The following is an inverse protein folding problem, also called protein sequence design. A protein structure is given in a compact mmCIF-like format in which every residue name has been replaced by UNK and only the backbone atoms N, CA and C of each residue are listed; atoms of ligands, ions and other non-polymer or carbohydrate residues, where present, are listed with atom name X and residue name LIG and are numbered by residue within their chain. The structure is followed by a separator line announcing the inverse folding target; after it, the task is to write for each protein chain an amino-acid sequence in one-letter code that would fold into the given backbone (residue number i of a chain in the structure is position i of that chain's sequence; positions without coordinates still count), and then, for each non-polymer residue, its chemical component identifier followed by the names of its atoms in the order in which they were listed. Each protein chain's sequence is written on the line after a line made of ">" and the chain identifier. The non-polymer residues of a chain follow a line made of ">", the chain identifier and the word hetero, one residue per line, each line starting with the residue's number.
data_IF_689299929903
#
_entry.id   IF_689299929903
#
_cell.length_a   1.000
_cell.length_b   1.000
_cell.length_c   1.000
_cell.angle_alpha   90.00
_cell.angle_beta   90.00
_cell.angle_gamma   90.00
#
_symmetry.space_group_name_H-M   'P 1'
#
loop_
_entity.id
_entity.type
_entity.pdbx_description
1 polymer ?
#
# COMPACT_ATOMS: atom_id res chain seq x y z
N UNK A 1 -5.01 -16.57 -6.58
CA UNK A 1 -5.17 -15.35 -6.47
C UNK A 1 -4.31 -15.53 -4.80
N UNK A 2 -3.12 -14.40 -4.78
CA UNK A 2 -1.90 -14.72 -3.63
C UNK A 2 -2.61 -14.04 -2.49
N UNK A 3 -2.38 -14.38 -1.62
CA UNK A 3 -2.53 -13.28 -0.03
C UNK A 3 -2.10 -12.41 -0.10
N UNK A 4 -0.80 -12.19 -0.80
CA UNK A 4 -0.51 -11.38 -1.08
C UNK A 4 -1.18 -9.97 -1.81
N UNK A 5 -1.65 -10.42 -3.03
CA UNK A 5 -2.47 -9.35 -3.75
C UNK A 5 -3.62 -8.97 -2.92
N UNK A 6 -4.63 -9.34 -2.34
CA UNK A 6 -5.48 -9.62 -1.19
C UNK A 6 -4.80 -8.50 -0.72
N UNK A 7 -4.01 -8.30 -0.26
CA UNK A 7 -3.36 -7.06 0.77
C UNK A 7 -2.83 -6.34 0.07
N UNK A 8 -2.55 -6.28 -0.90
CA UNK A 8 -2.33 -4.99 -2.10
C UNK A 8 -3.69 -4.44 -2.51
N UNK A 9 -4.38 -4.92 -2.67
CA UNK A 9 -5.72 -4.60 -3.22
C UNK A 9 -6.68 -3.93 -2.47
N UNK A 10 -6.49 -4.19 -1.13
CA UNK A 10 -6.71 -3.79 0.19
C UNK A 10 -6.49 -2.27 0.48
N UNK A 11 -5.20 -1.95 0.49
CA UNK A 11 -4.54 -1.29 0.74
C UNK A 11 -4.14 0.02 -0.38
N UNK A 12 -4.37 -0.68 -1.49
CA UNK A 12 -4.80 0.44 -2.54
C UNK A 12 -6.32 0.82 -3.07
N UNK A 13 -7.18 0.28 -2.81
CA UNK A 13 -8.72 0.91 -2.43
C UNK A 13 -8.86 1.57 -1.28
N UNK A 14 -7.83 1.31 -0.20
CA UNK A 14 -8.40 2.16 0.91
C UNK A 14 -7.54 3.55 0.71
N UNK A 15 -6.34 4.00 -0.20
CA UNK A 15 -5.67 4.82 -0.12
C UNK A 15 -6.60 6.20 -1.24
N UNK A 16 -7.40 5.03 -2.78
CA UNK A 16 -7.83 5.32 -3.03
C UNK A 16 -9.47 6.08 -2.79
N UNK A 17 -9.70 5.54 -1.60
CA UNK A 17 -11.11 5.89 -0.80
C UNK A 17 -10.58 7.35 -0.08
N UNK A 18 -9.36 7.15 0.34
CA UNK A 18 -9.24 8.58 1.00
C UNK A 18 -8.88 9.28 0.07
N UNK A 19 -8.29 9.05 -1.09
CA UNK A 19 -7.81 10.53 -2.17
C UNK A 19 -9.18 10.89 -2.39
N UNK A 20 -10.05 9.94 -2.87
CA UNK A 20 -11.49 10.80 -3.56
C UNK A 20 -12.00 11.41 -2.14
N UNK A 21 -12.15 10.87 -1.14
CA UNK A 21 -12.59 12.29 -0.13
C UNK A 21 -11.88 12.82 0.14
N UNK A 22 -10.67 13.31 0.07
CA UNK A 22 -9.82 14.12 0.38
C UNK A 22 -9.92 15.42 -0.85
N UNK A 23 -10.48 14.78 -2.21
CA UNK A 23 -10.78 15.63 -3.76
C UNK A 23 -12.49 15.87 -3.23
N UNK A 24 -13.20 15.31 -2.75
CA UNK A 24 -14.48 15.41 -2.47
C UNK A 24 -14.62 16.75 -1.44
N UNK A 25 -14.26 17.23 -0.07
CA UNK A 25 -13.72 18.07 0.24
C UNK A 25 -12.22 19.33 -0.47
N UNK A 26 -12.44 19.50 -1.39
CA UNK A 26 -11.70 20.67 -2.39
C UNK A 26 -9.67 20.28 -1.84
N UNK A 27 -9.63 19.84 -0.95
CA UNK A 27 -7.98 19.27 -0.43
C UNK A 27 -7.08 19.10 -1.38
N UNK A 28 -7.17 18.30 -2.42
CA UNK A 28 -6.21 17.84 -3.57
C UNK A 28 -7.00 18.18 -4.81
N UNK A 29 -6.34 18.74 -5.64
CA UNK A 29 -6.33 18.27 -6.87
C UNK A 29 -7.12 16.94 -8.33
N UNK A 30 -7.49 17.07 -9.04
CA UNK A 30 -7.46 15.36 -9.98
C UNK A 30 -6.74 14.82 -9.84
N UNK A 31 -6.54 13.48 -9.75
CA UNK A 31 -5.29 12.98 -9.86
C UNK A 31 -5.75 11.43 -10.53
N UNK A 32 -4.39 10.89 -10.83
CA UNK A 32 -4.52 9.61 -11.83
C UNK A 32 -4.66 8.53 -10.88
N UNK A 33 -5.25 7.18 -11.36
CA UNK A 33 -5.42 5.85 -9.98
C UNK A 33 -4.26 5.40 -9.69
N UNK A 34 -3.12 5.12 -10.15
CA UNK A 34 -1.85 4.67 -10.07
C UNK A 34 -1.57 4.51 -8.72
N UNK A 35 -1.00 3.75 -8.37
CA UNK A 35 -0.47 3.54 -7.19
C UNK A 35 0.56 4.33 -6.28
N UNK A 36 1.64 4.19 -7.56
CA UNK A 36 2.95 4.69 -7.25
C UNK A 36 2.46 6.67 -7.03
N UNK A 37 1.62 6.95 -8.05
CA UNK A 37 0.95 8.60 -7.76
C UNK A 37 0.04 8.84 -6.67
N UNK A 38 -0.72 7.84 -6.29
CA UNK A 38 -1.65 7.76 -4.98
C UNK A 38 -0.51 8.21 -4.03
N UNK A 39 0.36 7.63 -3.44
CA UNK A 39 1.39 6.98 -2.60
C UNK A 39 2.42 8.57 -2.47
N UNK A 40 2.62 8.73 -3.71
CA UNK A 40 3.49 10.47 -3.66
C UNK A 40 1.93 11.54 -3.48
N UNK A 41 1.24 11.68 -3.94
CA UNK A 41 0.03 12.50 -3.21
C UNK A 41 -0.02 12.34 -1.45
N UNK A 42 -0.30 11.26 -1.52
CA UNK A 42 -0.40 11.04 -0.15
C UNK A 42 0.81 11.63 0.72
N UNK A 43 2.00 11.13 0.36
CA UNK A 43 3.14 11.38 1.31
C UNK A 43 3.08 13.25 1.62
N UNK A 44 3.10 13.43 0.56
CA UNK A 44 2.95 15.42 0.12
C UNK A 44 2.19 15.67 0.36
N UNK A 45 0.93 15.45 0.10
CA UNK A 45 -0.44 16.28 0.44
C UNK A 45 -1.11 16.18 1.85
N UNK A 46 -1.12 15.02 1.80
CA UNK A 46 -2.44 14.36 3.04
C UNK A 46 -1.90 13.56 4.21
N UNK A 47 -0.38 13.13 4.34
CA UNK A 47 -0.35 12.47 5.55
C UNK A 47 0.15 12.99 6.72
N UNK A 48 0.52 14.26 6.68
CA UNK A 48 1.04 14.76 7.40
C UNK A 48 -0.37 15.67 7.98
N UNK A 49 -0.76 16.16 7.18
CA UNK A 49 -2.56 17.47 7.94
C UNK A 49 -2.98 16.30 8.13
N UNK A 50 -3.54 15.00 8.32
CA UNK A 50 -3.70 13.87 8.54
C UNK A 50 -3.39 13.48 9.95
N UNK A 51 -2.17 13.67 10.35
CA UNK A 51 -1.60 12.83 11.30
C UNK A 51 -1.14 11.58 11.16
N UNK A 52 -0.74 11.31 9.91
CA UNK A 52 -0.43 9.65 9.89
C UNK A 52 0.69 9.91 10.36
N UNK A 53 0.98 8.57 11.26
CA UNK A 53 2.59 7.83 11.92
C UNK A 53 3.38 7.77 10.55
N UNK A 54 4.64 8.60 10.59
CA UNK A 54 5.73 8.95 9.29
C UNK A 54 5.99 7.32 9.06
N UNK A 55 6.13 5.89 10.00
CA UNK A 55 6.19 4.90 9.45
C UNK A 55 5.42 4.47 7.94
N UNK A 56 3.84 4.88 7.92
CA UNK A 56 2.68 5.06 7.19
C UNK A 56 3.46 5.06 5.72
N UNK A 57 4.20 6.11 5.97
CA UNK A 57 4.83 6.69 4.18
C UNK A 57 5.75 5.50 3.92
N UNK A 58 6.76 5.04 4.55
CA UNK A 58 7.56 4.04 4.37
C UNK A 58 6.85 2.75 3.72
N UNK A 59 5.92 2.62 4.56
CA UNK A 59 5.24 1.23 4.58
C UNK A 59 4.10 1.26 3.40
N UNK A 60 3.45 2.77 2.45
CA UNK A 60 3.36 3.10 1.45
C UNK A 60 4.23 2.49 0.66
N UNK A 61 5.09 3.28 0.20
CA UNK A 61 6.40 2.81 -0.66
C UNK A 61 6.66 1.13 -0.78
N UNK A 62 6.71 0.59 0.09
CA UNK A 62 7.37 -0.59 0.23
C UNK A 62 5.99 -1.52 -0.50
N UNK A 63 4.69 -1.25 -0.29
CA UNK A 63 3.66 -1.89 -1.16
C UNK A 63 3.62 -1.60 -2.69
N UNK A 64 3.95 -0.25 -2.75
CA UNK A 64 3.69 0.22 -4.07
C UNK A 64 5.29 -0.88 -5.40
N UNK A 65 6.53 -0.73 -4.51
CA UNK A 65 7.96 -1.39 -4.88
C UNK A 65 7.43 -3.25 -4.89
N UNK A 66 6.49 -3.94 -3.47
CA UNK A 66 5.47 -5.30 -4.14
C UNK A 66 4.67 -5.39 -5.00
N UNK A 67 3.95 -4.13 -5.42
CA UNK A 67 3.11 -4.43 -6.56
C UNK A 67 3.99 -4.48 -7.74
N UNK A 68 4.92 -3.55 -8.14
CA UNK A 68 5.65 -3.45 -9.07
C UNK A 68 6.79 -5.22 -9.21
N UNK A 69 7.14 -5.63 -8.21
CA UNK A 69 7.80 -6.97 -8.37
C UNK A 69 6.90 -7.94 -8.57
N UNK A 70 5.47 -7.69 -8.23
CA UNK A 70 4.55 -8.98 -8.87
C UNK A 70 4.33 -8.85 -10.17
N UNK A 71 4.41 -7.75 -10.70
CA UNK A 71 3.69 -7.25 -11.97
C UNK A 71 5.46 -7.21 -13.07
N UNK A 72 6.07 -7.85 -12.45
CA UNK A 72 7.26 -7.79 -13.30
C UNK A 72 7.79 -9.19 -13.12
N UNK A 73 7.48 -10.23 -11.88
CA UNK A 73 7.72 -11.43 -11.91
C UNK A 73 7.39 -12.46 -12.90
N UNK A 74 8.10 -13.27 -13.34
CA UNK A 74 7.58 -14.38 -13.89
C UNK A 74 7.62 -15.80 -13.05
N UNK A 75 8.33 -15.23 -12.21
CA UNK A 75 8.13 -16.83 -11.42
C UNK A 75 7.64 -16.55 -9.62
N UNK A 76 6.47 -16.83 -9.81
CA UNK A 76 6.15 -17.13 -7.83
C UNK A 76 6.11 -18.50 -7.29
N UNK A 77 7.25 -18.81 -6.79
CA UNK A 77 7.58 -19.98 -5.73
C UNK A 77 7.49 -20.08 -4.33
N UNK A 78 6.78 -20.58 -3.62
CA UNK A 78 7.35 -21.21 -2.10
C UNK A 78 8.03 -22.16 -1.93
N UNK A 79 8.95 -21.40 -1.23
CA UNK A 79 9.97 -22.50 -0.64
C UNK A 79 9.87 -22.88 0.67
N UNK A 80 9.90 -23.47 1.57
CA UNK A 80 9.49 -23.68 2.77
C UNK A 80 8.60 -22.87 3.43
N UNK A 81 9.00 -21.67 3.96
CA UNK A 81 7.95 -21.17 5.19
C UNK A 81 8.35 -19.16 4.37
N UNK A 82 9.04 -19.25 3.20
CA UNK A 82 9.62 -18.03 2.64
C UNK A 82 8.97 -17.86 1.31
N UNK A 83 8.24 -16.56 1.30
CA UNK A 83 8.10 -15.79 -0.39
C UNK A 83 8.94 -15.49 -1.15
N UNK A 84 9.63 -16.30 -2.01
CA UNK A 84 10.47 -15.79 -3.16
C UNK A 84 10.37 -15.31 -3.90
N UNK A 85 10.16 -13.72 -4.47
CA UNK A 85 9.74 -12.97 -5.71
C UNK A 85 11.40 -12.39 -5.81
N UNK A 86 11.67 -13.46 -7.08
CA UNK A 86 12.79 -12.96 -8.34
C UNK A 86 11.94 -11.99 -9.35
N UNK A 87 12.83 -10.72 -9.16
CA UNK A 87 12.51 -10.02 -10.40
C UNK A 87 13.79 -10.46 -11.77
N UNK A 88 12.61 -9.34 -12.86
CA UNK A 88 13.64 -10.02 -13.95
C UNK A 88 15.19 -9.65 -14.51
N UNK A 89 15.84 -9.09 -13.24
CA UNK A 89 17.26 -9.32 -13.19
C UNK A 89 17.97 -10.22 -12.65
N UNK A 90 16.65 -11.33 -11.89
CA UNK A 90 17.19 -12.70 -10.71
C UNK A 90 18.14 -11.87 -9.78
N UNK A 91 17.76 -10.79 -9.12
CA UNK A 91 17.43 -9.96 -7.98
C UNK A 91 16.66 -10.94 -6.79
N UNK A 92 16.76 -11.94 -5.79
CA UNK A 92 16.00 -12.56 -5.14
C UNK A 92 15.68 -12.32 -4.00
N UNK A 93 14.17 -11.66 -4.00
CA UNK A 93 13.73 -10.40 -2.44
C UNK A 93 12.74 -11.99 -2.10
N UNK A 94 13.50 -12.71 -0.52
CA UNK A 94 12.24 -13.43 0.32
C UNK A 94 11.99 -12.72 0.79
N UNK A 95 10.74 -12.61 0.95
CA UNK A 95 9.51 -11.96 2.03
C UNK A 95 9.66 -13.29 3.08
N UNK A 96 9.88 -13.30 4.71
CA UNK A 96 9.71 -13.83 5.32
C UNK A 96 8.13 -13.92 6.06
N UNK A 97 7.98 -14.94 6.52
CA UNK A 97 6.51 -14.62 7.19
C UNK A 97 6.28 -13.86 7.92
N UNK A 98 7.24 -13.03 8.96
CA UNK A 98 7.02 -12.17 9.76
C UNK A 98 7.52 -11.01 9.16
N UNK A 99 7.66 -10.75 7.96
CA UNK A 99 7.26 -9.29 7.34
C UNK A 99 6.21 -9.41 6.74
N UNK A 100 5.43 -10.57 6.26
CA UNK A 100 4.05 -10.25 5.76
C UNK A 100 3.36 -10.36 6.81
N UNK A 101 3.32 -10.64 8.14
CA UNK A 101 2.80 -10.40 9.32
C UNK A 101 2.62 -8.80 9.22
N UNK A 102 3.39 -8.21 9.43
CA UNK A 102 4.34 -7.04 9.69
C UNK A 102 2.84 -5.90 8.46
N UNK A 103 3.41 -6.60 7.45
CA UNK A 103 2.72 -5.54 6.48
C UNK A 103 1.21 -6.02 6.87
N UNK A 104 0.40 -7.04 7.11
CA UNK A 104 -1.06 -6.98 7.34
C UNK A 104 -1.17 -5.87 8.57
N UNK A 105 -0.50 -6.00 9.75
CA UNK A 105 -0.87 -4.99 11.07
C UNK A 105 -0.95 -3.62 10.70
N UNK A 106 0.15 -3.47 9.51
CA UNK A 106 0.03 -1.68 8.93
C UNK A 106 -0.85 -1.67 7.89
N UNK A 107 -1.70 -2.26 7.40
CA UNK A 107 -2.56 -2.33 6.61
C UNK A 107 -3.69 -1.96 7.34
N UNK A 108 -3.63 -2.92 8.48
CA UNK A 108 -4.78 -3.12 9.61
C UNK A 108 -4.67 -1.34 9.67
N UNK A 109 -3.94 -1.49 10.76
CA UNK A 109 -3.74 -0.23 10.96
C UNK A 109 -4.41 1.01 10.28
N UNK A 110 -3.53 1.42 9.09
CA UNK A 110 -3.78 2.60 8.02
C UNK A 110 -5.57 2.77 7.45
N UNK A 111 -6.09 0.86 7.15
CA UNK A 111 -7.48 1.33 6.75
C UNK A 111 -8.37 1.15 7.50
N UNK A 112 -7.84 1.34 8.74
CA UNK A 112 -8.83 1.87 10.21
C UNK A 112 -8.91 3.10 10.22
N UNK A 113 -7.35 3.67 10.17
CA UNK A 113 -7.40 5.39 10.06
C UNK A 113 -7.65 5.95 9.24
N UNK A 114 -8.00 5.59 7.71
CA UNK A 114 -8.79 5.89 6.77
C UNK A 114 -10.42 5.86 6.73
N UNK A 115 -10.52 4.85 7.92
CA UNK A 115 -11.96 4.40 7.92
C UNK A 115 -12.34 5.83 8.72
N UNK A 116 -11.64 5.99 10.01
CA UNK A 116 -12.06 6.76 10.95
C UNK A 116 -11.93 8.27 10.65
N UNK A 117 -11.27 8.72 9.41
CA UNK A 117 -11.27 10.21 8.34
C UNK A 117 -12.88 10.36 7.75
N UNK A 118 -12.96 9.37 7.05
CA UNK A 118 -14.22 9.46 6.14
C UNK A 118 -15.32 9.13 6.98
N UNK A 119 -15.32 8.48 8.28
CA UNK A 119 -16.89 8.66 8.84
C UNK A 119 -17.15 9.63 9.95
N UNK A 120 -16.08 10.31 10.46
CA UNK A 120 -15.79 11.81 11.18
C UNK A 120 -16.22 12.78 10.22
N UNK A 121 -17.00 12.57 8.68
CA UNK A 121 -17.35 13.59 7.86
C UNK A 121 -18.66 13.92 7.77
N UNK A 122 -19.61 12.02 8.31
CA UNK A 122 -20.97 12.48 8.08
C UNK A 122 -21.21 12.72 9.34
#
# INVERSE_FOLDING_TARGET
>A
MSVTSKLLNAVKKSLESLMLYERSIKNIEPFPKQFSVLTEIFNTKVSDKRNFDPVIKGFLRKMVDLDNSLKSSSIHYRRDSNFVIADSNFDTRSYDLNTLKTYFDQSQEFITKVGDIINESE
#
